data_IF_903124787701
#
_entry.id   IF_903124787701
#
_cell.length_a   1.000
_cell.length_b   1.000
_cell.length_c   1.000
_cell.angle_alpha   90.00
_cell.angle_beta   90.00
_cell.angle_gamma   90.00
#
_symmetry.space_group_name_H-M   'P 1'
#
loop_
_entity.id
_entity.type
_entity.pdbx_description
1 polymer ?
#
# COMPACT_ATOMS: atom_id res chain seq x y z
N UNK A 1 8.09 15.18 7.77
CA UNK A 1 8.32 14.66 9.55
C UNK A 1 9.32 13.83 9.13
N UNK A 2 9.14 12.13 7.80
CA UNK A 2 10.88 11.72 7.99
C UNK A 2 11.28 12.03 6.98
N UNK A 3 12.80 12.04 6.30
CA UNK A 3 13.64 12.47 5.58
C UNK A 3 14.59 11.72 5.74
N UNK A 4 14.46 10.61 4.40
CA UNK A 4 15.68 9.72 4.02
C UNK A 4 16.81 10.53 3.07
N UNK A 5 18.04 10.61 3.25
CA UNK A 5 18.98 11.30 2.65
C UNK A 5 19.97 10.00 1.71
N UNK A 6 19.79 9.70 0.36
CA UNK A 6 21.26 8.95 -0.27
C UNK A 6 21.44 7.66 0.53
N UNK A 7 19.90 6.93 1.19
CA UNK A 7 20.23 5.41 1.90
C UNK A 7 20.98 4.54 1.28
N UNK A 8 22.39 4.14 1.21
CA UNK A 8 22.60 2.93 1.34
C UNK A 8 22.65 1.69 2.00
N UNK A 9 22.51 0.78 2.15
CA UNK A 9 22.93 -0.60 2.85
C UNK A 9 23.60 -1.51 1.98
N UNK A 10 23.84 -1.80 2.92
CA UNK A 10 25.25 -3.37 2.56
C UNK A 10 24.93 -4.34 3.64
N UNK A 11 25.12 -5.79 3.38
CA UNK A 11 25.12 -6.39 4.49
C UNK A 11 26.61 -7.39 3.79
N UNK A 12 27.09 -7.56 4.32
CA UNK A 12 28.18 -8.26 4.28
C UNK A 12 27.75 -10.15 5.03
N UNK A 13 28.02 -10.89 4.23
CA UNK A 13 27.81 -12.63 4.96
C UNK A 13 28.71 -12.87 4.43
N UNK A 14 29.71 -13.39 5.39
CA UNK A 14 30.89 -14.12 4.68
C UNK A 14 31.20 -13.60 3.28
N UNK A 15 31.78 -14.29 2.40
CA UNK A 15 32.24 -13.87 1.24
C UNK A 15 31.16 -13.10 0.25
N UNK A 16 30.11 -13.02 0.69
CA UNK A 16 28.64 -12.42 -0.04
C UNK A 16 28.70 -11.03 0.32
N UNK A 17 28.53 -9.88 -0.72
CA UNK A 17 28.32 -8.74 -0.43
C UNK A 17 26.73 -8.67 -0.85
N UNK A 18 25.81 -8.24 -0.27
CA UNK A 18 24.56 -7.52 -0.69
C UNK A 18 23.75 -6.68 -0.18
N UNK A 19 24.04 -5.54 -1.44
CA UNK A 19 23.43 -4.51 -1.17
C UNK A 19 22.05 -4.32 -1.18
N UNK A 20 21.26 -3.96 -0.03
CA UNK A 20 19.75 -4.08 0.31
C UNK A 20 19.22 -2.25 -0.40
N UNK A 21 20.09 -1.72 -0.20
CA UNK A 21 19.64 -0.32 -0.61
C UNK A 21 20.53 0.28 -1.19
N UNK A 22 20.09 0.91 -2.61
CA UNK A 22 21.03 2.03 -2.63
C UNK A 22 20.88 3.32 -3.16
N UNK A 23 21.12 3.98 -2.68
CA UNK A 23 20.97 5.53 -3.09
C UNK A 23 19.70 6.11 -2.51
N UNK A 24 18.56 5.41 -2.25
CA UNK A 24 16.96 5.46 -1.74
C UNK A 24 17.18 7.11 -1.13
N UNK A 25 16.57 8.17 -1.23
CA UNK A 25 15.91 8.99 -1.20
C UNK A 25 14.54 9.46 -0.87
N UNK A 26 13.69 9.70 0.30
CA UNK A 26 12.40 9.42 0.71
C UNK A 26 11.94 10.53 1.46
N UNK A 27 10.92 11.08 1.39
CA UNK A 27 10.08 11.99 2.41
C UNK A 27 9.08 11.67 2.20
N UNK A 28 8.73 11.82 3.76
CA UNK A 28 7.57 11.59 4.44
C UNK A 28 6.62 12.90 5.13
N UNK A 29 5.95 13.48 4.35
CA UNK A 29 5.71 14.75 5.06
C UNK A 29 4.45 14.48 6.53
N UNK A 30 4.33 15.55 7.44
CA UNK A 30 3.79 14.96 8.52
C UNK A 30 2.44 15.05 8.49
N UNK A 31 1.47 14.47 9.30
CA UNK A 31 0.41 13.61 9.52
C UNK A 31 -0.07 13.29 8.21
N UNK A 32 0.73 12.41 7.17
CA UNK A 32 0.34 11.71 6.07
C UNK A 32 0.53 10.06 6.15
N UNK A 33 -0.28 9.23 5.56
CA UNK A 33 -0.11 7.75 5.44
C UNK A 33 0.63 7.85 4.16
N UNK A 34 2.02 7.31 4.18
CA UNK A 34 2.79 6.84 3.17
C UNK A 34 3.34 5.95 2.94
N UNK A 35 2.95 5.04 1.80
CA UNK A 35 3.00 3.76 1.52
C UNK A 35 4.59 3.26 0.67
N UNK A 36 5.21 2.41 1.19
CA UNK A 36 6.41 1.75 0.15
C UNK A 36 6.08 0.44 -0.10
N UNK A 37 5.73 0.33 -1.79
CA UNK A 37 5.50 -1.26 -2.50
C UNK A 37 6.65 -1.49 -3.03
N UNK A 38 6.92 -2.99 -3.17
CA UNK A 38 7.80 -3.63 -4.20
C UNK A 38 7.70 -4.99 -3.83
N UNK A 39 8.61 -6.00 -4.49
CA UNK A 39 8.45 -7.20 -4.62
C UNK A 39 9.19 -7.82 -3.23
N UNK A 40 8.76 -9.17 -3.18
CA UNK A 40 9.42 -9.80 -1.80
C UNK A 40 11.09 -9.73 -2.59
N UNK A 41 11.60 -9.21 -1.13
CA UNK A 41 13.01 -8.90 -1.44
C UNK A 41 13.45 -7.53 -2.02
N UNK A 42 12.64 -6.89 -2.30
CA UNK A 42 13.10 -5.47 -2.77
C UNK A 42 13.86 -4.58 -2.24
N UNK A 43 13.61 -4.36 -0.53
CA UNK A 43 14.80 -3.78 0.15
C UNK A 43 13.58 -2.95 1.54
N UNK A 44 12.55 -3.25 1.19
CA UNK A 44 11.19 -2.43 1.60
C UNK A 44 11.41 -2.59 3.57
N UNK A 45 11.73 -3.82 4.15
CA UNK A 45 11.61 -4.33 5.47
C UNK A 45 13.33 -3.26 5.94
N UNK A 46 14.26 -3.32 5.26
CA UNK A 46 15.49 -3.21 5.50
C UNK A 46 15.44 -1.29 5.44
N UNK A 47 14.43 -1.03 4.69
CA UNK A 47 14.21 0.66 4.63
C UNK A 47 13.27 0.76 5.65
N UNK A 48 12.66 0.57 6.05
CA UNK A 48 11.69 1.28 7.32
C UNK A 48 12.33 0.32 8.96
N UNK A 49 13.61 -0.29 8.46
CA UNK A 49 14.12 -1.01 9.43
C UNK A 49 15.51 0.68 9.55
N UNK A 50 15.77 0.89 8.72
CA UNK A 50 16.60 2.69 8.53
C UNK A 50 15.79 3.76 9.09
N UNK A 51 14.54 3.87 9.22
CA UNK A 51 14.02 5.02 9.64
C UNK A 51 14.32 5.44 11.17
N UNK A 52 14.23 3.90 11.63
CA UNK A 52 14.55 4.14 13.17
C UNK A 52 15.59 3.41 13.67
N UNK A 53 16.98 3.47 12.80
CA UNK A 53 18.08 2.88 13.30
C UNK A 53 18.18 1.40 13.82
N UNK A 54 16.93 0.40 13.85
CA UNK A 54 17.58 -0.67 14.14
C UNK A 54 17.99 -1.67 12.89
N UNK A 55 18.69 -1.31 11.43
CA UNK A 55 19.47 -1.48 10.76
C UNK A 55 20.41 0.03 10.23
N UNK A 56 21.16 0.31 10.94
CA UNK A 56 21.89 1.16 10.61
C UNK A 56 22.40 1.53 8.86
N UNK A 57 21.88 2.20 8.35
CA UNK A 57 22.60 2.97 6.95
C UNK A 57 24.10 2.55 6.90
N UNK A 58 24.50 2.35 5.66
CA UNK A 58 26.33 1.91 5.82
C UNK A 58 26.69 3.51 5.05
N UNK A 59 25.42 4.39 4.33
CA UNK A 59 25.61 5.50 3.88
C UNK A 59 24.37 6.59 3.63
N UNK A 60 24.52 6.94 3.58
CA UNK A 60 23.35 8.61 4.40
C UNK A 60 22.89 8.70 5.05
N UNK A 61 21.59 9.99 5.62
CA UNK A 61 21.31 10.61 6.79
C UNK A 61 19.89 10.50 7.27
N UNK A 62 19.52 10.06 8.15
CA UNK A 62 17.94 9.77 8.46
C UNK A 62 17.47 10.70 9.56
N UNK A 63 16.58 11.66 9.05
CA UNK A 63 15.50 12.65 9.70
C UNK A 63 15.00 12.62 10.16
N UNK A 64 14.54 12.34 11.76
CA UNK A 64 12.80 12.11 11.84
C UNK A 64 12.41 13.57 12.91
N UNK A 65 11.93 14.02 12.53
CA UNK A 65 11.11 15.63 13.14
C UNK A 65 12.47 16.23 13.48
N UNK A 66 12.89 16.46 12.15
CA UNK A 66 13.82 17.72 12.14
C UNK A 66 15.38 17.04 12.73
N UNK A 67 15.37 15.91 13.86
CA UNK A 67 16.36 15.62 13.94
C UNK A 67 17.31 14.59 13.36
N UNK A 68 18.12 14.68 13.05
CA UNK A 68 19.69 13.28 12.55
C UNK A 68 19.84 11.91 13.55
N UNK A 69 18.92 11.05 12.81
CA UNK A 69 19.45 10.28 14.41
C UNK A 69 20.34 9.37 14.00
N UNK A 70 20.85 9.30 12.98
CA UNK A 70 22.73 8.99 12.25
C UNK A 70 24.18 9.58 13.15
N UNK A 71 23.55 10.60 13.35
CA UNK A 71 24.31 11.34 14.48
C UNK A 71 24.29 11.40 15.72
N UNK A 72 23.48 10.49 16.32
CA UNK A 72 22.66 10.34 17.59
C UNK A 72 24.01 9.25 18.32
N UNK A 73 24.02 9.62 19.40
CA UNK A 73 24.81 8.38 20.69
C UNK A 73 23.54 7.43 20.74
N UNK A 74 24.20 5.97 20.92
CA UNK A 74 23.19 4.91 21.60
C UNK A 74 21.98 5.35 22.41
N UNK A 75 22.31 6.21 23.50
CA UNK A 75 21.83 6.63 24.83
C UNK A 75 20.95 7.66 24.10
N UNK A 76 21.05 8.51 23.24
CA UNK A 76 20.09 9.62 22.58
C UNK A 76 19.03 9.07 21.69
N UNK A 77 19.63 7.83 20.89
CA UNK A 77 19.33 7.00 19.99
C UNK A 77 17.54 6.58 20.72
N UNK A 78 18.19 5.92 21.64
CA UNK A 78 16.92 4.96 22.52
C UNK A 78 16.20 6.05 22.94
N UNK A 79 16.53 7.19 23.40
CA UNK A 79 15.49 8.46 23.52
C UNK A 79 14.84 9.06 22.60
N UNK A 80 15.33 9.14 21.28
CA UNK A 80 14.78 9.18 20.68
C UNK A 80 13.74 8.51 19.59
N UNK A 81 13.99 6.77 19.75
CA UNK A 81 13.00 6.07 20.09
C UNK A 81 11.72 6.01 19.93
N UNK A 82 11.39 7.02 21.25
CA UNK A 82 10.14 6.95 22.06
C UNK A 82 9.46 7.60 20.92
N UNK A 83 9.82 8.53 20.46
CA UNK A 83 8.93 9.00 19.49
C UNK A 83 8.55 8.66 17.75
N UNK A 84 9.23 7.15 17.66
CA UNK A 84 9.04 6.43 16.93
C UNK A 84 8.12 4.95 17.04
N UNK A 85 6.90 4.54 17.02
CA UNK A 85 6.25 3.64 17.13
C UNK A 85 6.23 2.53 15.99
N UNK A 86 6.98 0.87 16.56
CA UNK A 86 6.61 -0.24 15.11
C UNK A 86 5.59 -1.05 15.38
N UNK A 87 5.51 -1.40 14.11
CA UNK A 87 4.33 -2.80 13.60
C UNK A 87 5.14 -3.58 13.14
N UNK A 88 5.31 -4.66 13.78
CA UNK A 88 5.86 -5.80 13.23
C UNK A 88 4.87 -6.52 12.41
N UNK A 89 5.79 -7.58 11.39
CA UNK A 89 4.99 -8.51 10.53
C UNK A 89 3.87 -9.74 11.64
N UNK A 90 4.95 -10.34 12.22
CA UNK A 90 4.74 -10.85 13.22
C UNK A 90 3.91 -10.81 14.75
N UNK A 91 3.19 -9.47 14.85
CA UNK A 91 3.18 -8.91 16.00
C UNK A 91 3.82 -8.71 17.26
N UNK A 92 4.88 -9.98 17.78
CA UNK A 92 5.85 -9.65 18.41
C UNK A 92 5.45 -9.36 19.63
N UNK A 93 4.12 -9.93 20.20
CA UNK A 93 3.34 -9.85 21.91
C UNK A 93 4.33 -10.49 22.57
N UNK A 94 4.46 -10.37 23.99
CA UNK A 94 4.90 -11.39 25.16
C UNK A 94 3.82 -12.14 25.48
N UNK A 95 3.77 -13.75 25.14
CA UNK A 95 2.84 -14.23 25.33
C UNK A 95 2.38 -14.86 26.74
N UNK A 96 4.03 -14.36 27.89
CA UNK A 96 4.09 -14.18 28.94
C UNK A 96 3.07 -13.06 29.93
N UNK A 97 2.68 -12.46 28.71
CA UNK A 97 2.13 -11.18 29.53
C UNK A 97 1.02 -10.63 29.07
N UNK A 98 -0.09 -10.55 29.84
CA UNK A 98 -1.80 -9.93 29.40
C UNK A 98 -1.54 -9.02 28.47
N UNK A 99 -2.83 -8.62 28.04
CA UNK A 99 -3.00 -7.65 26.91
C UNK A 99 -2.46 -6.18 27.40
N UNK A 100 -3.02 -5.75 28.45
CA UNK A 100 -2.82 -4.37 29.52
C UNK A 100 -1.01 -5.11 29.41
N UNK A 101 -0.53 -5.97 30.10
CA UNK A 101 1.21 -5.86 30.66
C UNK A 101 1.72 -5.79 28.94
N UNK A 102 1.41 -6.42 27.95
CA UNK A 102 1.98 -6.10 26.64
C UNK A 102 1.70 -4.58 26.37
N UNK A 103 0.81 -3.61 26.32
CA UNK A 103 0.88 -2.36 26.01
C UNK A 103 1.26 -1.61 27.04
N UNK A 104 1.51 -1.80 28.12
CA UNK A 104 2.19 -0.91 29.30
C UNK A 104 4.10 -1.50 29.16
N UNK A 105 4.36 -2.21 28.79
CA UNK A 105 5.66 -2.76 28.68
C UNK A 105 6.72 -1.33 27.81
N UNK A 106 6.47 -0.32 27.16
CA UNK A 106 7.55 0.81 26.79
C UNK A 106 7.36 1.36 27.95
N UNK A 107 6.21 1.97 28.39
CA UNK A 107 5.76 2.80 29.59
C UNK A 107 6.76 2.33 31.12
N UNK A 108 6.74 1.00 31.42
CA UNK A 108 7.22 0.50 32.29
C UNK A 108 8.58 0.98 32.02
N UNK A 109 9.47 0.67 30.85
CA UNK A 109 11.05 0.67 30.77
C UNK A 109 11.40 1.87 30.56
N UNK A 110 10.10 3.17 30.25
CA UNK A 110 10.33 4.62 30.99
C UNK A 110 10.06 4.67 32.51
N UNK A 111 10.18 3.76 33.29
CA UNK A 111 10.03 3.99 34.69
C UNK A 111 8.82 5.04 34.96
N UNK A 112 7.49 4.89 33.88
CA UNK A 112 6.59 5.48 34.23
C UNK A 112 5.47 6.04 35.34
N UNK A 113 5.27 6.61 36.35
CA UNK A 113 4.35 6.24 37.02
C UNK A 113 3.40 5.42 37.03
N UNK A 114 3.10 4.17 38.18
CA UNK A 114 1.84 3.24 37.80
C UNK A 114 0.44 3.94 37.14
N UNK A 115 0.04 4.83 37.84
CA UNK A 115 -1.27 5.67 37.81
C UNK A 115 -1.16 6.08 36.24
N UNK A 116 -0.44 6.88 35.94
CA UNK A 116 -0.05 7.22 34.65
C UNK A 116 -0.30 5.78 33.16
N UNK A 117 0.60 4.72 33.16
CA UNK A 117 0.60 3.50 33.02
C UNK A 117 -1.43 2.85 32.97
N UNK A 118 -1.98 3.14 34.31
CA UNK A 118 -3.05 2.33 34.08
C UNK A 118 -4.04 3.52 33.14
N UNK A 119 -3.71 4.85 33.73
CA UNK A 119 -4.57 5.42 32.46
C UNK A 119 -4.63 5.61 31.19
N UNK A 120 -3.00 5.48 30.83
CA UNK A 120 -2.83 5.56 29.43
C UNK A 120 -2.92 3.91 28.16
N UNK A 121 -3.03 2.92 29.26
CA UNK A 121 -3.39 1.45 28.74
C UNK A 121 -4.70 1.80 28.48
N UNK A 122 -5.40 1.81 28.87
CA UNK A 122 -6.90 2.09 29.30
C UNK A 122 -7.44 2.38 27.90
N UNK A 123 -6.92 4.31 27.71
CA UNK A 123 -7.31 4.75 26.91
C UNK A 123 -6.76 4.45 25.56
N UNK A 124 -5.91 3.58 25.44
CA UNK A 124 -5.31 3.20 24.44
C UNK A 124 -5.93 1.23 23.55
N UNK A 125 -6.45 1.04 24.90
CA UNK A 125 -7.28 -0.26 25.18
C UNK A 125 -8.52 0.50 24.34
N UNK A 126 -9.41 1.24 24.94
CA UNK A 126 -10.47 1.89 24.35
C UNK A 126 -10.15 2.38 22.40
N UNK A 127 -9.33 2.93 22.26
CA UNK A 127 -9.11 3.40 21.31
C UNK A 127 -9.15 1.77 20.38
N UNK A 128 -8.33 1.24 20.79
CA UNK A 128 -8.45 -0.20 19.83
C UNK A 128 -9.26 -1.27 20.01
N UNK A 129 -10.40 -0.95 20.94
CA UNK A 129 -11.59 -2.20 20.97
C UNK A 129 -11.28 -3.07 21.58
N UNK A 130 -10.41 -3.19 22.47
CA UNK A 130 -9.64 -4.41 23.50
C UNK A 130 -9.92 -4.00 24.88
N UNK A 131 -10.89 -3.13 25.59
CA UNK A 131 -11.14 -2.85 27.08
C UNK A 131 -11.84 -4.15 27.56
N UNK A 132 -12.96 -4.64 26.85
CA UNK A 132 -12.69 -6.26 27.59
C UNK A 132 -11.77 -7.18 27.31
N UNK A 133 -10.68 -7.36 27.09
CA UNK A 133 -9.58 -8.09 26.71
C UNK A 133 -8.35 -7.76 27.80
N UNK A 134 -8.88 -6.82 28.61
CA UNK A 134 -7.80 -6.24 29.10
C UNK A 134 -6.65 -7.12 29.68
N UNK A 135 -7.27 -7.88 30.80
CA UNK A 135 -6.45 -8.89 31.20
C UNK A 135 -6.50 -10.41 30.94
N UNK A 136 -6.79 -10.59 29.62
CA UNK A 136 -6.83 -11.31 28.81
C UNK A 136 -5.15 -12.03 28.17
N UNK A 137 -4.96 -13.29 28.46
CA UNK A 137 -3.30 -13.37 27.79
C UNK A 137 -3.37 -13.47 26.42
N UNK A 138 -2.30 -12.53 26.06
CA UNK A 138 -1.78 -12.43 24.42
C UNK A 138 -2.10 -13.57 23.81
N UNK A 139 -1.31 -14.92 24.51
CA UNK A 139 -1.58 -16.28 23.74
C UNK A 139 -2.68 -16.70 23.22
N UNK A 140 -4.16 -16.45 23.90
CA UNK A 140 -5.51 -16.84 23.83
C UNK A 140 -5.65 -15.51 23.01
N UNK A 141 -5.62 -14.68 21.91
CA UNK A 141 -5.86 -13.77 21.33
C UNK A 141 -6.03 -14.17 19.51
N UNK A 142 -7.00 -13.71 18.91
CA UNK A 142 -7.50 -13.86 17.57
C UNK A 142 -6.25 -13.24 16.88
N UNK A 143 -5.91 -13.05 15.73
CA UNK A 143 -4.78 -12.57 14.95
C UNK A 143 -5.31 -11.44 14.54
N UNK A 144 -6.36 -10.70 14.61
CA UNK A 144 -6.38 -9.43 14.33
C UNK A 144 -7.17 -8.74 15.83
N UNK A 145 -7.06 -9.39 16.84
CA UNK A 145 -6.38 -8.78 18.12
C UNK A 145 -5.15 -8.71 19.01
N UNK A 146 -4.49 -9.92 18.72
CA UNK A 146 -3.37 -9.15 18.66
C UNK A 146 -2.29 -8.41 17.59
N UNK A 147 -3.15 -8.01 16.55
CA UNK A 147 -2.58 -7.33 16.03
C UNK A 147 -3.41 -5.36 16.29
N UNK A 148 -4.33 -5.51 17.35
CA UNK A 148 -4.35 -4.59 17.76
C UNK A 148 -4.01 -4.09 19.07
N UNK A 149 -3.84 -5.12 20.02
CA UNK A 149 -2.86 -4.99 20.89
C UNK A 149 -1.30 -4.28 20.60
N UNK A 150 -0.76 -5.31 19.54
CA UNK A 150 0.30 -4.54 18.81
C UNK A 150 0.72 -2.83 18.54
N UNK A 151 -0.74 -2.63 17.78
CA UNK A 151 -0.87 -1.23 17.01
C UNK A 151 -1.11 -0.26 18.35
N UNK A 152 -1.95 -0.62 19.89
CA UNK A 152 -1.76 -0.12 21.21
C UNK A 152 -0.77 0.22 21.76
N UNK A 153 0.78 -0.93 21.64
CA UNK A 153 1.59 -0.75 22.36
C UNK A 153 2.34 -0.19 21.59
N UNK A 154 2.13 0.05 20.34
CA UNK A 154 3.00 1.34 19.31
C UNK A 154 3.06 2.53 19.86
N UNK A 155 1.64 2.75 20.10
CA UNK A 155 1.27 4.00 20.65
C UNK A 155 1.69 4.49 22.38
N UNK A 156 1.72 3.29 22.89
CA UNK A 156 2.40 3.32 24.00
C UNK A 156 3.08 4.70 24.24
N UNK A 157 3.72 5.46 24.00
CA UNK A 157 4.94 6.18 24.42
C UNK A 157 4.41 7.86 23.58
N UNK A 158 3.55 7.65 22.97
CA UNK A 158 2.82 8.76 22.36
C UNK A 158 3.69 8.95 20.90
N UNK A 159 4.11 8.07 20.34
CA UNK A 159 4.87 8.62 19.24
C UNK A 159 4.04 9.90 17.78
N UNK A 160 5.26 10.30 17.29
CA UNK A 160 4.83 10.97 16.52
C UNK A 160 4.80 10.21 14.76
N UNK A 161 5.98 9.58 14.92
CA UNK A 161 5.38 8.49 14.08
C UNK A 161 5.45 7.21 14.23
N UNK A 162 4.48 6.31 13.31
CA UNK A 162 3.84 4.88 13.28
C UNK A 162 5.32 4.25 12.56
N UNK A 163 6.08 2.99 12.28
CA UNK A 163 6.61 2.57 11.32
C UNK A 163 5.37 1.08 11.36
N UNK A 164 4.77 0.34 10.01
CA UNK A 164 4.37 -0.66 9.89
C UNK A 164 4.90 -1.52 8.52
N UNK A 165 5.82 -2.91 9.03
CA UNK A 165 6.23 -3.74 8.70
C UNK A 165 5.27 -4.79 8.44
N UNK A 166 4.64 -4.67 6.93
CA UNK A 166 3.78 -5.44 6.50
C UNK A 166 2.55 -6.12 7.81
N UNK A 167 2.07 -4.98 8.30
CA UNK A 167 1.12 -4.99 9.68
C UNK A 167 -0.30 -6.06 9.29
N UNK A 168 -0.29 -6.32 8.04
CA UNK A 168 -1.61 -6.68 7.77
C UNK A 168 -1.23 -8.32 6.86
N UNK A 169 -0.55 -8.70 6.42
CA UNK A 169 0.31 -9.70 5.66
C UNK A 169 -0.50 -11.23 6.53
N UNK A 170 -0.07 -11.28 7.54
CA UNK A 170 -1.18 -12.50 8.32
C UNK A 170 -2.55 -12.61 8.70
N UNK A 171 -3.12 -11.59 8.17
CA UNK A 171 -4.46 -11.21 8.40
C UNK A 171 -5.56 -11.94 7.41
N UNK A 172 -6.58 -11.94 7.48
CA UNK A 172 -7.44 -12.34 6.54
C UNK A 172 -8.11 -10.93 6.39
N UNK A 173 -8.61 -10.85 4.85
CA UNK A 173 -9.15 -9.94 4.29
C UNK A 173 -10.41 -9.05 4.86
N UNK A 174 -11.41 -9.67 6.08
CA UNK A 174 -12.04 -8.81 6.29
C UNK A 174 -11.37 -8.07 7.57
N UNK A 175 -10.36 -8.58 8.55
CA UNK A 175 -9.35 -8.44 9.56
C UNK A 175 -8.40 -7.15 9.15
N UNK A 176 -7.76 -7.56 7.81
CA UNK A 176 -7.53 -6.68 7.54
C UNK A 176 -7.77 -5.30 6.79
N UNK A 177 -8.87 -4.73 6.74
CA UNK A 177 -9.89 -3.87 6.53
C UNK A 177 -10.22 -3.05 7.81
N UNK A 178 -10.78 -3.65 8.30
CA UNK A 178 -10.94 -3.34 9.98
C UNK A 178 -9.58 -2.85 11.04
N UNK A 179 -8.36 -3.46 9.96
CA UNK A 179 -7.47 -2.61 10.96
C UNK A 179 -7.30 -1.29 10.07
N UNK A 180 -6.29 -1.46 8.61
CA UNK A 180 -6.25 -0.18 8.09
C UNK A 180 -7.39 1.16 8.48
N UNK A 181 -8.83 0.54 8.53
CA UNK A 181 -9.60 1.68 9.12
C UNK A 181 -9.51 1.87 10.31
N UNK A 182 -8.82 1.14 11.50
CA UNK A 182 -8.58 1.51 12.63
C UNK A 182 -7.07 2.57 12.47
N UNK A 183 -6.23 2.47 11.37
CA UNK A 183 -4.88 2.83 11.29
C UNK A 183 -4.95 4.16 10.36
N UNK A 184 -5.98 4.52 9.83
CA UNK A 184 -6.48 6.05 9.24
C UNK A 184 -7.07 6.27 9.82
N UNK A 185 -8.68 5.90 11.21
CA UNK A 185 -8.68 6.49 12.38
C UNK A 185 -7.65 7.02 13.11
N UNK A 186 -7.13 6.74 14.04
CA UNK A 186 -5.48 6.54 14.50
C UNK A 186 -4.75 7.74 13.98
N UNK A 187 -4.38 7.98 12.49
CA UNK A 187 -3.98 9.10 11.52
C UNK A 187 -4.60 10.52 11.95
N UNK A 188 -5.79 10.73 11.79
CA UNK A 188 -6.61 11.66 11.94
C UNK A 188 -6.68 12.05 12.99
N UNK A 189 -7.31 11.12 13.94
CA UNK A 189 -7.27 11.86 15.55
C UNK A 189 -6.14 12.62 16.27
N UNK A 190 -5.06 11.39 16.24
CA UNK A 190 -3.82 12.19 16.56
C UNK A 190 -2.96 12.79 15.98
N UNK A 191 -3.16 13.01 14.78
CA UNK A 191 -2.40 13.83 13.60
C UNK A 191 -0.86 12.73 13.49
N UNK A 192 -0.52 11.72 13.51
CA UNK A 192 0.11 10.66 13.34
C UNK A 192 0.72 10.53 11.79
N UNK A 193 2.31 10.81 11.69
CA UNK A 193 2.79 10.33 10.94
C UNK A 193 2.88 8.75 10.16
N UNK A 194 2.31 8.30 9.81
CA UNK A 194 2.70 6.66 9.46
C UNK A 194 3.27 6.25 7.95
N UNK A 195 4.18 5.75 7.97
CA UNK A 195 5.34 5.10 7.22
C UNK A 195 4.78 3.57 7.01
N UNK A 196 4.04 2.97 5.85
CA UNK A 196 3.85 1.46 5.56
C UNK A 196 4.63 0.61 4.43
N UNK A 197 4.97 -0.24 4.81
CA UNK A 197 5.67 -0.91 4.22
C UNK A 197 4.78 -2.31 3.90
N UNK A 198 4.06 -2.58 2.41
CA UNK A 198 2.96 -4.02 2.20
C UNK A 198 3.77 -4.20 0.29
N UNK A 199 3.16 -5.30 0.34
CA UNK A 199 2.90 -6.05 -1.01
C UNK A 199 2.19 -5.89 -1.88
N UNK A 200 0.51 -5.22 -0.96
CA UNK A 200 0.00 -5.25 -1.40
C UNK A 200 -0.77 -4.27 -1.69
N UNK A 201 -1.51 -4.26 -3.28
CA UNK A 201 -2.29 -2.58 -3.63
C UNK A 201 -3.01 -2.33 -2.78
N UNK A 202 -3.97 -3.28 -2.82
CA UNK A 202 -5.59 -2.74 -1.77
C UNK A 202 -5.16 -2.03 -0.70
N UNK A 203 -3.94 -2.01 0.19
CA UNK A 203 -3.47 -1.48 1.48
C UNK A 203 -3.26 -0.10 1.13
N UNK A 204 -2.58 0.12 -0.12
CA UNK A 204 -2.27 1.21 -0.62
C UNK A 204 -3.46 2.14 -1.20
N UNK A 205 -4.21 1.73 -2.06
CA UNK A 205 -5.14 2.49 -2.46
C UNK A 205 -6.46 2.62 -1.21
N UNK A 206 -6.47 2.39 0.07
CA UNK A 206 -7.05 2.10 0.74
C UNK A 206 -6.90 3.51 2.05
N UNK A 207 -5.55 3.60 2.19
CA UNK A 207 -5.21 3.99 3.27
C UNK A 207 -3.94 5.27 3.49
N UNK A 208 -3.24 5.04 2.29
CA UNK A 208 -2.22 5.97 2.02
C UNK A 208 -2.44 7.01 1.09
N UNK A 209 -1.99 8.44 1.37
CA UNK A 209 -2.09 9.70 0.91
C UNK A 209 -1.11 9.74 -0.85
N UNK A 210 0.31 8.93 -0.31
CA UNK A 210 1.56 9.02 -0.97
C UNK A 210 1.86 7.64 -1.04
N UNK A 211 2.77 7.36 -2.33
CA UNK A 211 3.18 6.28 -2.52
C UNK A 211 4.44 6.26 -2.95
N UNK A 212 5.74 5.17 -2.66
CA UNK A 212 6.87 4.97 -3.49
C UNK A 212 7.04 3.33 -4.15
N UNK A 213 7.46 3.48 -4.82
CA UNK A 213 7.73 1.95 -5.39
C UNK A 213 9.42 1.64 -5.62
N UNK A 214 9.67 0.64 -4.72
CA UNK A 214 11.16 0.34 -4.61
C UNK A 214 11.08 -1.01 -5.40
N UNK A 215 12.24 -1.28 -5.91
CA UNK A 215 12.75 -2.41 -6.66
C UNK A 215 14.16 -2.34 -6.71
N UNK A 216 14.89 -3.92 -6.48
CA UNK A 216 15.77 -3.90 -6.10
C UNK A 216 16.91 -2.94 -5.77
N UNK A 217 16.39 -2.71 -3.96
CA UNK A 217 16.94 -1.96 -2.98
C UNK A 217 16.96 -0.29 -3.94
N UNK A 218 16.38 0.15 -5.04
CA UNK A 218 16.55 1.43 -6.15
C UNK A 218 14.53 1.81 -5.65
N UNK A 219 14.75 2.87 -5.52
CA UNK A 219 13.38 3.70 -5.68
C UNK A 219 12.74 4.32 -6.94
N UNK A 220 11.85 3.73 -7.59
CA UNK A 220 12.28 4.14 -9.22
C UNK A 220 10.86 4.77 -9.24
N UNK A 221 9.96 4.79 -8.10
CA UNK A 221 8.81 6.25 -8.66
C UNK A 221 8.21 6.32 -7.08
N UNK A 222 7.88 7.43 -7.36
CA UNK A 222 7.45 8.16 -5.76
C UNK A 222 6.02 9.58 -6.23
N UNK A 223 4.77 9.10 -5.34
CA UNK A 223 3.94 10.59 -5.86
C UNK A 223 2.63 10.10 -4.91
N UNK A 224 1.66 10.95 -5.04
CA UNK A 224 0.32 10.39 -4.74
C UNK A 224 -0.12 9.79 -5.13
N UNK A 225 -0.94 8.74 -4.14
CA UNK A 225 -1.57 7.61 -4.72
C UNK A 225 -2.49 7.41 -6.29
N UNK A 226 -3.45 8.67 -6.13
CA UNK A 226 -3.65 9.20 -7.07
C UNK A 226 -3.20 9.26 -8.42
N UNK A 227 -1.75 9.75 -8.45
CA UNK A 227 -1.50 10.27 -9.56
C UNK A 227 -0.57 8.69 -10.13
N UNK A 228 -0.09 7.90 -9.10
CA UNK A 228 0.66 6.64 -9.50
C UNK A 228 0.06 5.62 -10.30
N UNK A 229 -1.57 5.74 -9.86
CA UNK A 229 -2.37 4.80 -10.25
C UNK A 229 -3.41 5.67 -11.55
N UNK A 230 -3.48 6.80 -12.00
CA UNK A 230 -3.68 7.47 -13.11
C UNK A 230 -2.93 7.34 -14.01
N UNK A 231 -1.37 7.36 -14.08
CA UNK A 231 -0.11 8.45 -14.77
C UNK A 231 1.23 7.48 -14.51
N UNK A 232 1.19 6.16 -14.39
CA UNK A 232 2.15 5.25 -13.97
C UNK A 232 3.21 5.32 -14.84
N UNK A 233 4.64 5.90 -14.33
CA UNK A 233 5.53 6.63 -15.22
C UNK A 233 6.31 5.15 -15.78
N UNK A 234 6.79 4.15 -14.58
CA UNK A 234 7.44 3.09 -14.83
C UNK A 234 7.04 2.12 -15.27
N UNK A 235 7.57 0.74 -15.82
CA UNK A 235 6.52 -0.39 -16.00
C UNK A 235 6.32 -1.11 -14.99
N UNK A 236 6.87 -1.15 -14.06
CA UNK A 236 6.97 -2.12 -12.93
C UNK A 236 5.64 -1.20 -11.84
N UNK A 237 5.38 -0.28 -11.94
CA UNK A 237 4.24 0.68 -11.17
C UNK A 237 2.92 0.18 -12.55
N UNK A 238 3.25 0.29 -13.46
CA UNK A 238 2.09 -0.44 -14.47
C UNK A 238 1.87 -1.63 -13.89
N UNK A 239 2.35 -2.41 -13.86
CA UNK A 239 2.52 -4.33 -13.02
C UNK A 239 1.73 -4.18 -12.03
N UNK A 240 2.18 -3.65 -11.39
CA UNK A 240 1.80 -3.68 -10.24
C UNK A 240 0.41 -3.14 -9.97
N UNK A 241 -0.26 -2.16 -10.93
CA UNK A 241 -1.72 -1.32 -11.04
C UNK A 241 -2.11 -2.86 -11.83
N UNK A 242 -2.42 -3.13 -12.40
CA UNK A 242 -2.79 -4.02 -13.22
C UNK A 242 -2.65 -5.65 -12.61
N UNK A 243 -1.86 -5.36 -11.68
CA UNK A 243 -1.89 -7.08 -10.45
C UNK A 243 -3.09 -6.81 -9.58
N UNK A 244 -3.57 -5.47 -9.71
CA UNK A 244 -5.08 -5.12 -8.55
C UNK A 244 -6.24 -5.50 -9.64
N UNK A 245 -6.47 -5.28 -11.05
CA UNK A 245 -7.32 -4.82 -12.38
C UNK A 245 -7.51 -6.55 -12.45
N UNK A 246 -7.90 -7.56 -11.72
CA UNK A 246 -7.99 -9.03 -12.19
C UNK A 246 -9.10 -9.33 -12.85
N UNK A 247 -8.61 -9.02 -14.50
CA UNK A 247 -9.17 -8.81 -15.44
C UNK A 247 -9.02 -10.11 -16.42
N UNK A 248 -8.73 -11.30 -16.11
CA UNK A 248 -8.82 -12.42 -16.87
C UNK A 248 -9.54 -12.71 -18.04
N UNK A 249 -9.12 -12.81 -19.36
CA UNK A 249 -10.57 -13.17 -20.62
C UNK A 249 -10.68 -14.56 -20.27
N UNK A 250 -11.91 -14.81 -20.43
CA UNK A 250 -12.88 -15.72 -19.81
C UNK A 250 -12.40 -17.13 -20.93
N UNK A 251 -12.04 -18.20 -20.31
CA UNK A 251 -11.65 -19.41 -20.88
C UNK A 251 -12.51 -19.87 -21.93
N UNK A 252 -13.47 -19.71 -22.32
CA UNK A 252 -14.64 -19.69 -23.48
C UNK A 252 -14.10 -18.72 -24.80
N UNK A 253 -13.46 -17.87 -24.38
CA UNK A 253 -13.47 -16.54 -24.98
C UNK A 253 -11.34 -16.83 -25.49
N UNK A 254 -10.84 -17.54 -24.73
CA UNK A 254 -9.51 -18.05 -24.66
C UNK A 254 -9.27 -18.80 -25.79
N UNK A 255 -10.25 -19.88 -25.95
CA UNK A 255 -9.90 -21.09 -26.94
C UNK A 255 -10.97 -20.60 -28.67
N UNK A 256 -11.18 -19.56 -28.20
CA UNK A 256 -12.14 -19.00 -29.85
C UNK A 256 -11.39 -17.63 -30.35
N UNK A 257 -10.37 -17.38 -29.61
CA UNK A 257 -9.77 -15.78 -29.94
C UNK A 257 -8.68 -16.08 -30.99
N UNK A 258 -8.55 -15.44 -31.82
CA UNK A 258 -7.84 -15.18 -33.08
C UNK A 258 -7.32 -13.84 -33.07
N UNK A 259 -5.89 -14.14 -33.38
CA UNK A 259 -4.72 -12.37 -33.84
C UNK A 259 -5.54 -11.48 -34.83
N UNK A 260 -6.08 -12.16 -35.84
CA UNK A 260 -6.57 -11.31 -36.71
C UNK A 260 -7.74 -12.32 -37.38
N UNK A 261 -9.21 -11.07 -37.87
CA UNK A 261 -10.40 -11.33 -38.20
C UNK A 261 -10.35 -12.42 -39.52
N UNK A 262 -10.78 -13.52 -39.51
CA UNK A 262 -10.74 -14.77 -40.43
C UNK A 262 -12.04 -14.54 -41.21
N UNK A 263 -12.89 -13.68 -40.44
CA UNK A 263 -14.21 -13.05 -42.20
C UNK A 263 -14.85 -11.63 -41.76
N UNK A 264 -15.46 -11.29 -42.31
CA UNK A 264 -16.14 -9.83 -42.38
C UNK A 264 -16.88 -9.71 -40.89
N UNK A 265 -17.59 -10.93 -40.41
CA UNK A 265 -18.24 -10.86 -39.16
C UNK A 265 -17.18 -11.29 -37.69
N UNK A 266 -15.86 -11.29 -38.09
CA UNK A 266 -15.04 -11.53 -36.93
C UNK A 266 -15.18 -10.45 -35.38
N UNK A 267 -15.60 -10.47 -34.93
CA UNK A 267 -16.02 -9.26 -33.43
C UNK A 267 -14.24 -9.06 -33.29
N UNK A 268 -13.82 -7.85 -32.81
CA UNK A 268 -12.94 -7.45 -31.79
C UNK A 268 -13.73 -7.65 -30.33
N UNK A 269 -12.26 -8.46 -29.64
CA UNK A 269 -12.44 -8.10 -27.88
C UNK A 269 -11.96 -7.31 -27.93
N UNK A 270 -12.23 -6.28 -26.97
CA UNK A 270 -11.28 -4.94 -26.63
C UNK A 270 -11.00 -5.44 -24.91
N UNK A 271 -9.65 -4.82 -25.16
CA UNK A 271 -9.25 -3.99 -23.74
C UNK A 271 -9.22 -2.77 -23.68
N UNK A 272 -10.27 -2.61 -22.45
CA UNK A 272 -10.54 -0.82 -22.11
C UNK A 272 -10.19 -0.23 -21.59
N UNK A 273 -9.13 0.13 -20.80
CA UNK A 273 -8.79 0.69 -19.10
C UNK A 273 -9.34 2.16 -18.99
N UNK A 274 -10.11 2.96 -18.34
CA UNK A 274 -10.43 3.83 -17.89
C UNK A 274 -9.73 4.89 -17.11
N UNK A 275 -9.03 5.69 -16.70
CA UNK A 275 -9.10 6.72 -15.73
C UNK A 275 -9.12 8.27 -15.94
N UNK A 276 -9.75 8.73 -14.98
CA UNK A 276 -9.81 10.00 -14.21
C UNK A 276 -11.30 10.29 -14.86
N UNK A 277 -11.04 11.27 -15.67
CA UNK A 277 -12.72 12.19 -16.41
C UNK A 277 -13.36 10.83 -17.36
N UNK A 278 -12.63 9.81 -17.71
CA UNK A 278 -13.39 8.95 -19.01
C UNK A 278 -13.85 8.01 -18.53
N UNK A 279 -14.01 7.71 -17.10
CA UNK A 279 -14.47 6.92 -16.34
C UNK A 279 -16.37 7.34 -15.74
N UNK A 280 -15.89 8.95 -15.79
CA UNK A 280 -17.21 9.36 -15.84
C UNK A 280 -18.12 9.22 -16.60
N UNK A 281 -17.85 9.30 -17.95
CA UNK A 281 -18.35 9.65 -19.18
C UNK A 281 -19.34 8.45 -19.96
N UNK A 282 -20.09 8.71 -20.42
CA UNK A 282 -20.54 7.59 -21.03
C UNK A 282 -20.28 7.47 -22.38
N UNK A 283 -18.68 6.69 -22.44
CA UNK A 283 -18.29 6.74 -24.28
C UNK A 283 -18.63 5.60 -24.67
N UNK A 284 -19.37 4.48 -23.88
CA UNK A 284 -19.69 3.07 -24.42
C UNK A 284 -21.21 3.58 -25.07
N UNK A 285 -21.79 4.32 -24.34
CA UNK A 285 -22.83 4.46 -25.02
C UNK A 285 -22.91 5.73 -26.33
N UNK A 286 -22.12 6.92 -25.85
CA UNK A 286 -21.64 7.46 -27.17
C UNK A 286 -21.36 7.12 -28.28
N UNK A 287 -20.38 5.62 -28.25
CA UNK A 287 -19.68 5.22 -29.36
C UNK A 287 -20.91 4.44 -29.93
N UNK A 288 -21.70 3.65 -29.31
CA UNK A 288 -22.70 2.98 -29.89
C UNK A 288 -23.67 3.80 -30.76
N UNK A 289 -24.18 4.96 -30.27
CA UNK A 289 -25.12 5.96 -31.16
C UNK A 289 -24.45 6.81 -31.60
N UNK A 290 -22.97 6.51 -31.82
CA UNK A 290 -22.59 7.79 -32.97
C UNK A 290 -21.56 7.04 -34.21
N UNK A 291 -21.64 6.01 -33.69
CA UNK A 291 -21.04 4.81 -34.75
C UNK A 291 -21.61 3.42 -35.30
N UNK A 292 -22.99 3.62 -34.70
CA UNK A 292 -23.78 2.30 -34.72
C UNK A 292 -23.09 0.99 -35.10
N UNK A 293 -21.99 1.40 -33.29
CA UNK A 293 -21.51 -0.09 -32.84
C UNK A 293 -22.44 -0.77 -31.64
N UNK A 294 -22.34 -1.93 -31.46
CA UNK A 294 -22.66 -2.54 -30.18
C UNK A 294 -22.21 -3.12 -29.17
N UNK A 295 -21.55 -2.49 -28.03
CA UNK A 295 -21.14 -3.08 -27.09
C UNK A 295 -21.69 -4.00 -26.11
N UNK A 296 -20.90 -5.37 -25.88
CA UNK A 296 -21.42 -6.30 -25.13
C UNK A 296 -20.40 -6.34 -24.39
N UNK A 297 -20.58 -5.78 -22.77
CA UNK A 297 -19.10 -6.00 -21.62
C UNK A 297 -19.71 -8.03 -21.14
N UNK A 298 -18.37 -8.53 -21.52
CA UNK A 298 -17.86 -9.76 -20.85
C UNK A 298 -17.56 -9.26 -19.84
N UNK A 299 -16.77 -8.50 -18.98
CA UNK A 299 -16.28 -8.34 -17.90
C UNK A 299 -15.73 -6.79 -17.77
N UNK A 300 -15.77 -6.40 -16.07
CA UNK A 300 -15.69 -5.08 -15.73
C UNK A 300 -15.59 -4.99 -14.80
N UNK A 301 -14.40 -4.17 -13.91
CA UNK A 301 -14.00 -4.48 -13.15
C UNK A 301 -13.66 -2.53 -12.21
N UNK A 302 -14.17 -1.61 -11.70
CA UNK A 302 -14.31 -0.13 -11.51
C UNK A 302 -13.52 0.04 -9.89
N UNK A 303 -12.64 0.55 -9.72
CA UNK A 303 -11.74 0.79 -8.33
C UNK A 303 -11.83 2.14 -8.34
N UNK A 304 -11.22 2.56 -6.76
CA UNK A 304 -10.70 3.71 -6.01
C UNK A 304 -9.51 3.83 -5.94
N UNK A 305 -8.27 5.08 -6.14
CA UNK A 305 -7.50 4.94 -5.54
C UNK A 305 -6.99 5.86 -5.33
N UNK A 306 -6.94 6.78 -4.14
CA UNK A 306 -6.27 8.39 -3.80
C UNK A 306 -7.32 9.42 -3.92
N UNK A 307 -9.13 8.97 -4.25
CA UNK A 307 -10.24 9.77 -4.49
C UNK A 307 -9.99 9.62 -6.37
N UNK A 308 -9.55 8.85 -6.58
CA UNK A 308 -9.77 9.04 -8.39
C UNK A 308 -10.29 7.29 -8.77
N UNK A 309 -11.48 7.69 -9.71
CA UNK A 309 -11.81 6.17 -10.44
C UNK A 309 -10.94 5.90 -11.44
N UNK A 310 -10.82 4.54 -11.56
CA UNK A 310 -10.18 4.19 -12.42
C UNK A 310 -11.03 2.66 -12.74
N UNK A 311 -10.74 2.00 -14.37
CA UNK A 311 -11.02 0.71 -14.34
C UNK A 311 -10.82 0.05 -15.63
N UNK A 312 -11.55 -0.83 -15.91
CA UNK A 312 -10.64 -2.00 -16.76
C UNK A 312 -11.82 -2.74 -17.49
N UNK A 313 -12.26 -2.87 -18.35
CA UNK A 313 -12.95 -3.90 -18.83
C UNK A 313 -12.70 -4.83 -20.51
N UNK A 314 -13.34 -5.80 -20.63
CA UNK A 314 -13.44 -6.53 -21.30
C UNK A 314 -14.92 -6.29 -22.53
N UNK A 315 -14.34 -5.90 -23.66
CA UNK A 315 -16.14 -6.13 -24.01
C UNK A 315 -15.98 -6.47 -25.80
N UNK A 316 -16.60 -6.96 -26.44
CA UNK A 316 -16.70 -7.10 -27.95
C UNK A 316 -17.25 -5.75 -28.44
N UNK A 317 -16.81 -5.41 -29.46
CA UNK A 317 -17.18 -4.35 -30.21
C UNK A 317 -17.86 -4.78 -31.56
N UNK A 318 -19.53 -4.96 -31.90
CA UNK A 318 -20.55 -5.59 -32.79
C UNK A 318 -20.21 -4.08 -34.12
N UNK A 319 -19.72 -4.06 -35.07
CA UNK A 319 -20.16 -3.46 -36.23
C UNK A 319 -19.59 -3.53 -37.84
N UNK A 320 -19.73 -2.65 -38.43
CA UNK A 320 -18.67 -2.72 -39.77
C UNK A 320 -17.17 -2.74 -39.11
N UNK A 321 -16.23 -3.38 -40.01
CA UNK A 321 -14.60 -2.84 -39.90
C UNK A 321 -14.26 -1.40 -39.71
N UNK A 322 -15.19 -0.14 -40.70
CA UNK A 322 -15.13 0.86 -40.35
C UNK A 322 -15.62 1.93 -39.40
N UNK A 323 -16.75 1.65 -39.01
CA UNK A 323 -17.71 1.77 -37.41
C UNK A 323 -16.89 1.57 -36.23
N UNK A 324 -16.78 0.47 -36.35
CA UNK A 324 -15.44 -0.16 -35.45
C UNK A 324 -14.47 0.47 -35.15
N UNK A 325 -13.37 0.84 -35.94
CA UNK A 325 -12.34 1.26 -36.13
C UNK A 325 -12.40 2.81 -35.27
N UNK A 326 -13.72 3.46 -36.19
CA UNK A 326 -14.01 5.39 -35.43
C UNK A 326 -14.33 5.00 -34.44
N UNK A 327 -14.63 4.07 -33.73
CA UNK A 327 -15.73 3.99 -32.62
C UNK A 327 -14.17 3.78 -31.76
N UNK A 328 -13.27 3.31 -31.83
CA UNK A 328 -12.07 2.77 -30.89
C UNK A 328 -11.13 4.28 -31.38
N UNK A 329 -10.89 4.76 -32.50
CA UNK A 329 -10.65 6.33 -32.28
C UNK A 329 -11.34 7.44 -31.45
N UNK A 330 -12.56 7.18 -31.28
CA UNK A 330 -13.06 8.12 -30.86
C UNK A 330 -12.55 8.13 -28.94
N UNK A 331 -12.74 6.73 -28.77
CA UNK A 331 -12.63 6.50 -27.43
C UNK A 331 -10.84 6.68 -26.56
N UNK A 332 -10.24 6.34 -27.65
CA UNK A 332 -8.36 6.87 -27.63
C UNK A 332 -8.41 8.44 -27.54
N UNK A 333 -9.35 9.33 -28.11
CA UNK A 333 -9.23 11.16 -28.36
C UNK A 333 -9.86 11.06 -26.88
N UNK A 334 -10.53 10.10 -26.29
CA UNK A 334 -11.23 10.27 -24.80
C UNK A 334 -10.70 10.43 -23.59
N UNK A 335 -9.28 10.10 -24.33
CA UNK A 335 -8.29 8.92 -22.53
C UNK A 335 -8.83 7.53 -22.55
N UNK A 336 -9.13 7.42 -23.16
CA UNK A 336 -9.35 5.65 -23.14
C UNK A 336 -8.24 4.59 -23.52
N UNK A 337 -7.70 4.37 -22.68
CA UNK A 337 -6.43 3.30 -23.62
C UNK A 337 -7.33 1.71 -24.07
N UNK A 338 -6.87 1.64 -25.49
CA UNK A 338 -7.79 0.15 -26.12
C UNK A 338 -6.69 -0.32 -26.91
N UNK A 339 -6.84 -1.68 -26.17
CA UNK A 339 -6.13 -2.50 -26.84
C UNK A 339 -7.13 -3.89 -27.62
N UNK A 340 -6.42 -4.51 -28.56
CA UNK A 340 -7.07 -5.47 -28.85
C UNK A 340 -6.37 -6.59 -29.08
N UNK A 341 -7.31 -7.35 -28.31
CA UNK A 341 -7.00 -8.84 -27.79
C UNK A 341 -7.06 -10.01 -28.47
N UNK A 342 -7.60 -9.66 -29.71
CA UNK A 342 -7.69 -10.60 -30.80
C UNK A 342 -9.00 -10.98 -31.64
N UNK A 343 -10.02 -11.27 -31.90
CA UNK A 343 -11.37 -11.69 -32.92
C UNK A 343 -11.83 -12.71 -32.44
N UNK A 344 -13.16 -12.93 -32.45
CA UNK A 344 -14.07 -14.06 -31.59
C UNK A 344 -14.94 -14.08 -33.11
#
# INVERSE_FOLDING_TARGET
MIKLSNITKVFQQGNRVVQALNNVSLHVPAGQIYGVIGASGAGKSTLIRCVNLLERPTQGTVLVDGQDLTALSESQLTQARHQIGMIFQHFNLLSSRTVFGNVALPLELDNTPREEIERRVNELLELVGLSDKRDAWAANLSGGQKQRVAIARALASNPKVLLCDEATSALDPATTRSILELLKDINRRLGLTILLITHEMDVVKRICDCVAVISNGELIEQDTVSEVFSHPKTPLAQQFIQSTLHLDVPEDYSVRLRPAPETEQSVPLLRLEFTGKSVDAPLLSETARRYNVNNNIISAQMDYAGGVKFGIMLAEMHGTAEDTKAAVAYLQEHHVKVEVLGYV
#
